data_IF_298146150650
#
_entry.id   IF_298146150650
#
_cell.length_a   1.000
_cell.length_b   1.000
_cell.length_c   1.000
_cell.angle_alpha   90.00
_cell.angle_beta   90.00
_cell.angle_gamma   90.00
#
_symmetry.space_group_name_H-M   'P 1'
#
loop_
_entity.id
_entity.type
_entity.pdbx_description
1 polymer ?
#
# COMPACT_ATOMS: atom_id res chain seq x y z
N UNK A 1 -15.58 16.56 -7.19
CA UNK A 1 -14.52 16.36 -8.72
C UNK A 1 -13.37 15.31 -7.94
N UNK A 2 -14.06 13.64 -7.97
CA UNK A 2 -13.02 12.83 -7.83
C UNK A 2 -12.51 12.15 -9.19
N UNK A 3 -11.13 12.80 -9.09
CA UNK A 3 -10.71 12.21 -10.03
C UNK A 3 -9.45 11.35 -9.35
N UNK A 4 -10.52 9.91 -9.41
CA UNK A 4 -9.52 8.40 -9.40
C UNK A 4 -8.31 8.73 -10.47
N UNK A 5 -7.02 8.77 -9.69
CA UNK A 5 -5.84 8.39 -10.20
C UNK A 5 -5.44 7.21 -10.00
N UNK A 6 -6.19 5.91 -10.65
CA UNK A 6 -5.49 4.77 -10.54
C UNK A 6 -4.15 4.99 -11.33
N UNK A 7 -3.10 5.80 -10.97
CA UNK A 7 -1.63 5.91 -11.63
C UNK A 7 -0.97 4.46 -12.21
N UNK A 8 -1.02 4.03 -12.41
CA UNK A 8 -0.32 2.86 -13.16
C UNK A 8 0.96 3.61 -13.84
N UNK A 9 1.70 3.40 -12.93
CA UNK A 9 3.24 3.87 -13.41
C UNK A 9 3.89 2.98 -13.89
N UNK A 10 4.20 3.51 -15.56
CA UNK A 10 4.93 2.53 -16.66
C UNK A 10 5.91 1.74 -16.21
N UNK A 11 6.25 1.02 -16.27
CA UNK A 11 7.79 0.42 -16.59
C UNK A 11 8.05 0.46 -18.26
N UNK A 12 9.68 1.25 -18.20
CA UNK A 12 10.44 0.95 -19.15
C UNK A 12 10.55 -0.13 -19.71
N UNK A 13 9.98 -0.22 -20.84
CA UNK A 13 9.98 -1.90 -21.55
C UNK A 13 11.29 -1.26 -22.23
N UNK A 14 12.75 -2.27 -21.98
CA UNK A 14 14.58 -2.02 -22.72
C UNK A 14 14.24 -3.39 -23.00
N UNK A 15 13.83 -3.37 -24.70
CA UNK A 15 13.64 -4.48 -25.05
C UNK A 15 15.37 -4.55 -25.78
N UNK A 16 16.29 -5.38 -25.12
CA UNK A 16 17.49 -5.94 -26.10
C UNK A 16 17.70 -7.31 -26.33
N UNK A 17 17.72 -7.61 -27.74
CA UNK A 17 17.75 -8.84 -28.19
C UNK A 17 18.73 -9.98 -27.50
N UNK A 18 18.54 -11.40 -27.08
CA UNK A 18 19.83 -12.04 -27.27
C UNK A 18 19.37 -13.49 -25.95
N UNK A 19 19.43 -14.47 -26.53
CA UNK A 19 19.40 -15.78 -25.72
C UNK A 19 19.19 -15.92 -24.17
N UNK A 20 17.41 -15.95 -23.81
CA UNK A 20 17.61 -16.98 -22.42
C UNK A 20 17.58 -15.51 -21.44
N UNK A 21 17.00 -14.50 -21.16
CA UNK A 21 16.82 -13.19 -20.76
C UNK A 21 15.70 -13.50 -19.89
N UNK A 22 15.32 -13.77 -18.87
CA UNK A 22 14.26 -13.67 -18.25
C UNK A 22 14.03 -12.41 -18.11
N UNK A 23 12.56 -12.34 -18.68
CA UNK A 23 12.17 -10.41 -18.63
C UNK A 23 11.67 -10.38 -17.45
N UNK A 24 11.94 -9.48 -16.84
CA UNK A 24 11.44 -8.77 -15.32
C UNK A 24 9.94 -8.22 -15.88
N UNK A 25 9.59 -8.95 -14.94
CA UNK A 25 7.96 -8.72 -14.95
C UNK A 25 7.38 -7.21 -13.18
N UNK A 26 6.72 -6.76 -13.27
CA UNK A 26 6.23 -5.79 -12.26
C UNK A 26 5.57 -6.71 -11.02
N UNK A 27 5.77 -6.61 -10.54
CA UNK A 27 4.33 -7.60 -8.80
C UNK A 27 3.28 -6.76 -9.65
N UNK A 28 2.35 -8.38 -9.05
CA UNK A 28 0.56 -8.28 -9.63
C UNK A 28 0.39 -8.53 -8.52
N UNK A 29 -1.22 -7.48 -8.36
CA UNK A 29 -1.57 -7.33 -7.41
C UNK A 29 -2.60 -8.02 -7.19
N UNK A 30 -3.50 -9.13 -6.64
CA UNK A 30 -4.37 -10.15 -6.31
C UNK A 30 -5.24 -9.25 -5.79
N UNK A 31 -4.98 -9.05 -4.41
CA UNK A 31 -6.07 -8.61 -3.38
C UNK A 31 -5.62 -7.29 -2.74
N UNK A 32 -6.61 -6.15 -2.38
CA UNK A 32 -5.94 -5.66 -1.27
C UNK A 32 -5.30 -4.55 -1.64
N UNK A 33 -4.55 -3.41 -0.97
CA UNK A 33 -4.79 -3.31 0.31
C UNK A 33 -6.09 -3.48 0.85
N UNK A 34 -6.34 -4.33 2.16
CA UNK A 34 -7.95 -4.85 2.74
C UNK A 34 -7.68 -4.01 4.12
N UNK A 35 -8.28 -2.67 4.40
CA UNK A 35 -8.15 -2.55 6.14
C UNK A 35 -9.32 -3.53 6.68
N UNK A 36 -9.15 -4.02 8.07
CA UNK A 36 -9.96 -4.37 8.89
C UNK A 36 -9.60 -4.17 10.22
N UNK A 37 -10.82 -3.18 10.94
CA UNK A 37 -11.96 -2.81 10.75
C UNK A 37 -11.49 -1.30 10.00
N UNK A 38 -12.74 -1.13 9.45
CA UNK A 38 -12.82 0.02 8.41
C UNK A 38 -12.97 0.85 8.98
N UNK A 39 -13.49 1.30 10.56
CA UNK A 39 -13.81 2.55 11.55
C UNK A 39 -13.12 2.17 12.73
N UNK A 40 -12.55 2.93 13.55
CA UNK A 40 -11.75 3.04 14.50
C UNK A 40 -12.44 4.11 15.42
N UNK A 41 -11.91 4.13 16.71
CA UNK A 41 -11.77 5.47 17.67
C UNK A 41 -10.62 5.66 17.15
N UNK A 42 -10.03 7.12 17.91
CA UNK A 42 -8.91 7.21 18.37
C UNK A 42 -7.52 6.17 18.95
N UNK A 43 -6.89 6.37 18.59
CA UNK A 43 -5.47 4.89 19.10
C UNK A 43 -6.43 3.58 18.47
N UNK A 44 -7.32 3.17 17.70
CA UNK A 44 -7.72 2.12 17.19
C UNK A 44 -7.20 1.13 16.48
N UNK A 45 -6.93 0.31 16.55
CA UNK A 45 -5.98 -0.56 15.43
C UNK A 45 -6.46 -1.42 14.44
N UNK A 46 -6.00 -1.21 13.08
CA UNK A 46 -6.58 -1.53 12.01
C UNK A 46 -5.35 -2.85 11.20
N UNK A 47 -5.27 -3.95 10.75
CA UNK A 47 -5.05 -4.79 10.47
C UNK A 47 -4.98 -4.23 8.33
N UNK A 48 -4.27 -4.50 7.72
CA UNK A 48 -3.54 -4.04 6.75
C UNK A 48 -3.14 -6.07 5.79
N UNK A 49 -4.09 -5.91 5.00
CA UNK A 49 -3.44 -7.81 4.29
C UNK A 49 -3.77 -6.80 2.41
N UNK A 50 -2.88 -7.58 2.55
CA UNK A 50 -2.47 -7.20 0.77
C UNK A 50 -1.43 -8.22 0.11
N UNK A 51 -2.20 -8.94 -0.88
CA UNK A 51 -2.19 -9.71 -1.57
C UNK A 51 -1.34 -9.65 -3.16
N UNK A 52 0.03 -9.31 -2.49
CA UNK A 52 0.66 -9.14 -3.88
C UNK A 52 1.75 -10.40 -4.39
N UNK A 53 2.00 -10.83 -5.69
CA UNK A 53 3.25 -11.47 -5.77
C UNK A 53 4.12 -11.27 -6.97
N UNK A 54 4.90 -11.51 -7.19
CA UNK A 54 6.50 -11.47 -8.30
C UNK A 54 6.16 -12.79 -9.21
N UNK A 55 5.82 -12.60 -10.58
CA UNK A 55 5.53 -13.37 -11.41
C UNK A 55 7.07 -13.92 -11.62
N UNK A 56 8.11 -13.29 -11.66
CA UNK A 56 9.65 -13.94 -11.58
C UNK A 56 10.11 -14.70 -10.44
N UNK A 57 9.07 -14.38 -9.42
CA UNK A 57 9.94 -14.60 -7.87
C UNK A 57 10.46 -13.95 -7.78
N UNK A 58 10.88 -12.75 -7.84
CA UNK A 58 11.85 -11.47 -7.35
C UNK A 58 11.50 -11.19 -6.00
N UNK A 59 12.01 -11.17 -5.34
CA UNK A 59 11.75 -10.41 -3.69
C UNK A 59 11.36 -9.05 -3.66
N UNK A 60 10.44 -8.09 -2.94
CA UNK A 60 9.79 -7.70 -2.66
C UNK A 60 9.83 -6.29 -1.32
N UNK A 61 10.41 -5.45 -1.75
CA UNK A 61 10.53 -4.53 -0.95
C UNK A 61 8.76 -3.52 -0.20
N UNK A 62 7.97 -3.52 0.51
CA UNK A 62 7.15 -2.50 0.80
C UNK A 62 7.62 -1.30 1.61
N UNK A 63 6.60 -0.11 1.25
CA UNK A 63 6.75 1.55 2.39
C UNK A 63 5.27 1.29 2.14
N UNK A 64 4.91 1.64 3.57
CA UNK A 64 3.69 1.85 3.85
C UNK A 64 3.42 3.19 4.11
N UNK A 65 2.30 4.18 3.76
CA UNK A 65 2.01 5.86 4.10
C UNK A 65 0.61 5.76 4.12
N UNK A 66 0.47 6.99 4.72
CA UNK A 66 -1.25 7.49 5.07
C UNK A 66 -1.04 8.97 4.85
N UNK A 67 -2.64 8.80 4.27
CA UNK A 67 -2.93 10.38 3.69
C UNK A 67 -4.52 10.60 4.71
N UNK A 68 -4.19 11.85 5.19
CA UNK A 68 -3.36 13.11 5.50
C UNK A 68 -2.20 12.47 6.52
N UNK A 69 -1.27 13.24 5.95
CA UNK A 69 0.08 13.09 6.91
C UNK A 69 -0.40 13.23 8.21
N UNK A 70 -1.29 14.51 8.60
CA UNK A 70 -1.57 14.88 9.92
C UNK A 70 -2.36 14.72 10.07
N UNK A 71 -3.46 14.30 11.46
CA UNK A 71 -2.36 13.73 12.43
C UNK A 71 -2.05 12.39 12.31
N UNK A 72 -0.62 11.94 12.65
CA UNK A 72 -0.17 11.06 12.30
C UNK A 72 -0.43 9.75 13.25
N UNK A 73 -0.90 8.62 12.57
CA UNK A 73 -0.69 7.54 12.91
C UNK A 73 0.48 6.62 12.70
N UNK A 74 0.21 5.36 13.15
CA UNK A 74 1.76 4.74 13.00
C UNK A 74 1.47 3.61 12.60
N UNK A 75 2.48 2.39 11.99
CA UNK A 75 2.25 1.59 10.94
C UNK A 75 3.21 0.39 11.83
N UNK A 76 2.92 -0.86 12.43
CA UNK A 76 3.76 -1.00 13.16
C UNK A 76 4.96 -1.86 12.53
N UNK A 77 5.25 -1.87 11.35
CA UNK A 77 6.14 -2.04 10.08
C UNK A 77 5.95 -1.41 9.28
N UNK A 78 6.64 -0.32 8.45
CA UNK A 78 6.15 -0.30 7.43
C UNK A 78 7.21 -0.80 6.40
N UNK A 79 7.54 -1.36 6.07
CA UNK A 79 8.13 -2.75 5.10
C UNK A 79 7.28 -4.39 5.32
N UNK A 80 6.38 -4.65 6.23
CA UNK A 80 6.04 -5.61 6.23
C UNK A 80 4.74 -5.80 5.15
N UNK A 81 4.70 -6.77 4.54
CA UNK A 81 3.52 -6.88 3.59
C UNK A 81 2.18 -7.09 4.52
N UNK A 82 2.27 -6.92 5.80
CA UNK A 82 0.83 -7.06 6.70
C UNK A 82 0.87 -6.52 7.91
N UNK A 83 0.40 -5.11 7.96
CA UNK A 83 1.02 -4.13 9.16
C UNK A 83 -0.16 -4.32 9.26
N UNK A 84 -0.20 -3.55 11.18
CA UNK A 84 -1.10 -2.87 11.54
C UNK A 84 -0.90 -1.80 11.25
N UNK A 85 -1.86 -0.82 11.15
CA UNK A 85 -1.97 0.97 11.71
C UNK A 85 -2.69 0.94 12.71
N UNK A 86 -2.00 2.00 13.45
CA UNK A 86 -2.52 2.60 15.01
C UNK A 86 -3.19 4.18 14.53
N UNK A 87 -4.14 3.95 14.65
CA UNK A 87 -4.63 5.42 14.51
C UNK A 87 -4.23 6.23 15.63
N UNK A 88 -4.11 7.77 14.98
CA UNK A 88 -3.90 8.72 15.78
C UNK A 88 -4.73 9.06 17.37
N UNK A 89 -4.71 9.37 18.02
CA UNK A 89 -5.08 9.79 19.78
C UNK A 89 -5.97 10.88 19.29
N UNK A 90 -4.55 12.05 18.83
CA UNK A 90 -5.07 13.33 19.11
C UNK A 90 -6.50 13.71 17.30
N UNK A 91 -7.57 13.52 17.53
CA UNK A 91 -8.54 13.14 16.09
C UNK A 91 -9.66 14.09 17.01
N UNK A 92 -10.12 15.47 16.27
CA UNK A 92 -11.17 16.69 17.28
C UNK A 92 -12.90 15.98 16.58
N UNK A 93 -12.21 15.28 15.36
CA UNK A 93 -13.56 14.90 14.50
C UNK A 93 -13.47 13.98 13.75
N UNK A 94 -14.32 13.61 12.92
CA UNK A 94 -14.50 12.30 11.79
C UNK A 94 -13.46 12.40 11.00
N UNK A 95 -12.25 11.30 10.73
CA UNK A 95 -10.96 12.06 9.89
C UNK A 95 -11.13 10.73 8.84
N UNK A 96 -11.19 10.56 7.43
CA UNK A 96 -11.08 9.59 6.25
C UNK A 96 -9.28 9.03 6.05
N UNK A 97 -8.83 8.38 6.94
CA UNK A 97 -7.46 8.02 6.07
C UNK A 97 -7.26 7.08 4.91
N UNK A 98 -6.53 7.80 4.14
CA UNK A 98 -6.34 6.65 3.26
C UNK A 98 -4.56 6.16 3.20
N UNK A 99 -4.97 4.49 3.12
CA UNK A 99 -3.61 3.95 3.58
C UNK A 99 -2.75 3.79 2.17
N UNK A 100 -1.86 3.34 2.42
CA UNK A 100 -1.31 3.05 0.99
C UNK A 100 -0.04 2.68 1.07
N UNK A 101 0.53 1.20 0.23
CA UNK A 101 1.86 0.81 0.36
C UNK A 101 2.11 0.95 -1.73
N UNK A 102 3.21 1.25 -1.48
CA UNK A 102 4.19 1.13 -2.58
C UNK A 102 5.39 0.03 -2.42
N UNK A 103 5.11 -0.95 -3.25
CA UNK A 103 5.65 -2.06 -3.40
C UNK A 103 6.80 -2.52 -4.78
N UNK A 104 8.07 -2.23 -4.48
CA UNK A 104 9.01 -2.83 -5.73
C UNK A 104 9.78 -3.86 -5.64
N UNK A 105 10.22 -4.40 -6.82
CA UNK A 105 10.68 -5.89 -7.02
C UNK A 105 12.11 -5.31 -6.92
N UNK A 106 13.04 -6.17 -6.84
CA UNK A 106 14.56 -5.89 -6.49
C UNK A 106 15.60 -5.53 -8.11
N UNK A 107 14.63 -6.08 -9.42
CA UNK A 107 14.93 -5.76 -10.72
C UNK A 107 14.54 -4.67 -11.47
N UNK A 108 13.70 -3.82 -10.49
CA UNK A 108 13.07 -2.44 -11.24
C UNK A 108 11.46 -2.37 -11.32
N UNK A 109 11.03 -3.34 -11.46
CA UNK A 109 9.24 -3.07 -11.27
C UNK A 109 8.82 -2.81 -9.99
N UNK A 110 7.55 -2.67 -9.95
CA UNK A 110 7.24 -1.99 -9.10
C UNK A 110 5.22 -1.78 -9.02
N UNK A 111 4.66 -1.67 -7.93
CA UNK A 111 3.38 -1.64 -8.05
C UNK A 111 3.00 -0.24 -6.49
N UNK A 112 2.08 0.29 -6.75
CA UNK A 112 1.22 1.35 -5.89
C UNK A 112 -0.42 0.39 -5.22
N UNK A 113 -0.45 0.06 -4.05
CA UNK A 113 -1.68 -0.57 -3.39
C UNK A 113 -2.35 0.80 -2.54
N UNK A 114 -3.53 1.32 -2.87
CA UNK A 114 -4.36 1.84 -1.89
C UNK A 114 -5.59 0.77 -1.20
N UNK A 115 -5.72 1.72 -0.27
CA UNK A 115 -6.85 0.88 0.70
C UNK A 115 -8.58 1.79 0.85
N UNK A 116 -9.22 0.74 0.52
CA UNK A 116 -10.68 1.47 1.22
C UNK A 116 -10.17 3.19 2.47
N UNK A 117 -10.91 3.41 2.27
CA UNK A 117 -10.90 4.62 3.41
C UNK A 117 -10.66 4.43 4.79
N UNK A 118 -10.33 4.26 6.05
CA UNK A 118 -10.21 4.27 6.86
C UNK A 118 -11.01 5.52 7.54
N UNK A 119 -11.77 5.43 8.45
CA UNK A 119 -12.58 6.48 9.25
C UNK A 119 -12.39 5.92 10.77
N UNK A 120 -11.67 7.22 11.47
CA UNK A 120 -11.34 7.85 12.57
C UNK A 120 -12.16 8.67 12.68
N UNK A 121 -13.09 7.80 14.29
CA UNK A 121 -14.07 8.92 14.78
C UNK A 121 -14.08 8.63 16.11
N UNK A 122 -14.53 9.57 17.26
CA UNK A 122 -14.76 9.62 18.15
C UNK A 122 -16.16 8.55 18.16
N UNK A 123 -16.62 7.81 19.41
CA UNK A 123 -18.23 7.61 19.60
C UNK A 123 -18.68 8.03 19.50
#
# INVERSE_FOLDING_TARGET
MLRSLSGVFAALIITTLGCGRVVNHPPDVRAGPIPSPKTVGPGGVVQLVFEVQDPDGDDMEFYWTQMPAEPAGHFSDIHSRTPTWTAPEDVEGPIHFLLQVNVMDTEGGGVLGTAPSVLVRTP
#
